data_IF_415302289561
#
_entry.id   IF_415302289561
#
_cell.length_a   1.000
_cell.length_b   1.000
_cell.length_c   1.000
_cell.angle_alpha   90.00
_cell.angle_beta   90.00
_cell.angle_gamma   90.00
#
_symmetry.space_group_name_H-M   'P 1'
#
loop_
_entity.id
_entity.type
_entity.pdbx_description
1 polymer ?
#
# COMPACT_ATOMS: atom_id res chain seq x y z
N UNK A 1 10.22 -4.80 29.44
CA UNK A 1 10.96 -4.01 27.97
C UNK A 1 11.08 -3.11 28.61
N UNK A 2 11.82 -2.27 27.79
CA UNK A 2 12.30 -0.31 28.17
C UNK A 2 10.68 0.33 27.80
N UNK A 3 10.43 1.72 28.00
CA UNK A 3 9.23 1.92 27.73
C UNK A 3 9.24 2.44 26.15
N UNK A 4 8.71 2.44 25.19
CA UNK A 4 8.93 3.63 24.02
C UNK A 4 8.56 4.49 23.74
N UNK A 5 9.88 5.83 23.24
CA UNK A 5 10.30 6.74 23.12
C UNK A 5 9.34 7.42 22.20
N UNK A 6 8.24 8.01 22.56
CA UNK A 6 6.93 8.88 22.00
C UNK A 6 7.44 10.47 21.39
N UNK A 7 8.64 10.51 22.25
CA UNK A 7 9.06 12.12 21.69
C UNK A 7 9.47 12.23 20.20
N UNK A 8 10.74 10.67 20.17
CA UNK A 8 11.26 10.69 18.52
C UNK A 8 10.02 10.61 17.43
N UNK A 9 8.86 9.68 18.41
CA UNK A 9 7.80 10.02 17.16
C UNK A 9 7.14 11.17 17.13
N UNK A 10 7.11 11.54 18.30
CA UNK A 10 6.44 12.61 17.54
C UNK A 10 7.06 13.82 16.75
N UNK A 11 8.33 13.80 16.49
CA UNK A 11 9.19 13.91 15.21
C UNK A 11 9.59 13.83 14.15
N UNK A 12 9.04 12.28 14.06
CA UNK A 12 9.16 11.51 13.17
C UNK A 12 8.79 12.72 12.14
N UNK A 13 9.20 12.24 10.05
CA UNK A 13 8.72 13.38 9.29
C UNK A 13 7.14 12.95 8.62
N UNK A 14 6.68 14.25 8.52
CA UNK A 14 5.36 14.22 8.20
C UNK A 14 4.47 14.40 10.06
N UNK A 15 3.18 14.43 9.67
CA UNK A 15 1.76 14.60 11.09
C UNK A 15 2.19 13.17 11.75
N UNK A 16 2.37 13.92 13.44
CA UNK A 16 2.56 13.17 14.06
C UNK A 16 0.97 11.84 14.43
N UNK A 17 0.12 12.45 13.67
CA UNK A 17 -1.57 12.08 13.59
C UNK A 17 -1.51 11.30 12.64
N UNK A 18 -0.35 11.35 11.07
CA UNK A 18 -0.54 10.16 10.18
C UNK A 18 -0.01 9.41 10.56
N UNK A 19 1.09 9.57 11.39
CA UNK A 19 2.18 8.40 11.52
C UNK A 19 1.60 7.47 12.43
N UNK A 20 0.51 8.14 13.83
CA UNK A 20 0.24 7.27 14.37
C UNK A 20 -1.39 6.47 13.96
N UNK A 21 -1.77 7.34 13.00
CA UNK A 21 -2.44 6.16 12.51
C UNK A 21 -1.90 5.15 11.60
N UNK A 22 -0.68 5.31 10.72
CA UNK A 22 0.13 4.15 10.20
C UNK A 22 0.63 3.41 10.93
N UNK A 23 1.45 3.58 12.42
CA UNK A 23 1.41 2.62 13.37
C UNK A 23 0.53 1.53 13.51
N UNK A 24 -1.01 2.56 13.82
CA UNK A 24 -1.79 1.75 14.75
C UNK A 24 -2.10 0.47 13.41
N UNK A 25 -2.67 1.00 12.23
CA UNK A 25 -2.75 0.21 10.98
C UNK A 25 -1.73 -0.79 10.38
N UNK A 26 -0.30 -0.34 10.65
CA UNK A 26 0.72 -1.81 11.11
C UNK A 26 0.77 -2.68 11.76
N UNK A 27 0.40 -2.54 13.00
CA UNK A 27 0.27 -3.27 14.04
C UNK A 27 -0.75 -4.14 13.76
N UNK A 28 -2.20 -3.38 13.29
CA UNK A 28 -3.34 -4.83 13.12
C UNK A 28 -3.18 -5.84 11.97
N UNK A 29 -2.45 -4.95 11.36
CA UNK A 29 -2.16 -5.81 10.18
C UNK A 29 -1.17 -7.14 10.39
N UNK A 30 -0.12 -6.54 10.79
CA UNK A 30 1.06 -7.96 11.15
C UNK A 30 0.62 -8.70 12.10
N UNK A 31 0.04 -8.40 13.74
CA UNK A 31 -0.94 -9.73 13.93
C UNK A 31 -1.83 -9.99 13.75
N UNK A 32 -3.13 -9.52 12.54
CA UNK A 32 -4.14 -10.29 12.80
C UNK A 32 -4.85 -10.41 11.38
N UNK A 33 -3.88 -9.58 10.26
CA UNK A 33 -4.25 -9.43 8.81
C UNK A 33 -4.90 -11.19 8.60
N UNK A 34 -3.94 -12.05 8.54
CA UNK A 34 -3.68 -13.34 8.24
C UNK A 34 -5.39 -13.96 8.76
N UNK A 35 -5.47 -14.19 9.55
CA UNK A 35 -6.54 -14.50 10.77
C UNK A 35 -8.36 -13.39 10.22
N UNK A 36 -8.46 -12.36 8.68
CA UNK A 36 -9.25 -12.05 8.36
C UNK A 36 -9.39 -11.01 7.37
N UNK A 37 -10.52 -10.58 6.93
CA UNK A 37 -10.10 -9.32 5.94
C UNK A 37 -10.10 -8.05 6.53
N UNK A 38 -8.59 -7.66 6.02
CA UNK A 38 -8.37 -6.02 6.12
C UNK A 38 -8.97 -5.57 5.25
N UNK A 39 -9.15 -4.14 5.60
CA UNK A 39 -9.46 -2.91 5.13
C UNK A 39 -9.14 -1.86 5.73
N UNK A 40 -8.73 -1.03 4.85
CA UNK A 40 -8.01 0.66 4.91
C UNK A 40 -8.19 1.40 3.74
N UNK A 41 -9.56 2.27 3.70
CA UNK A 41 -9.89 2.48 2.42
C UNK A 41 -9.26 4.14 2.27
N UNK A 42 -8.49 4.43 1.23
CA UNK A 42 -8.69 5.96 1.54
C UNK A 42 -9.31 7.59 1.96
N UNK A 43 -10.49 6.71 1.30
CA UNK A 43 -11.79 7.80 1.71
C UNK A 43 -13.26 6.85 2.79
N UNK A 44 -12.35 5.75 3.17
CA UNK A 44 -13.41 5.25 4.18
C UNK A 44 -13.97 6.53 5.67
N UNK A 45 -15.54 6.18 5.18
CA UNK A 45 -16.13 7.13 6.20
C UNK A 45 -16.59 6.42 7.79
N UNK A 46 -16.05 7.27 8.78
CA UNK A 46 -16.41 7.35 9.74
C UNK A 46 -15.14 5.76 10.75
N UNK A 47 -14.49 4.76 10.11
CA UNK A 47 -13.14 4.56 11.19
C UNK A 47 -12.09 4.24 9.96
N UNK A 48 -10.61 4.66 10.09
CA UNK A 48 -9.46 4.62 9.08
C UNK A 48 -9.55 3.23 8.76
N UNK A 49 -9.52 2.39 8.97
CA UNK A 49 -9.49 0.52 8.67
C UNK A 49 -10.34 -0.06 10.01
N UNK A 50 -10.55 -1.55 9.34
CA UNK A 50 -11.36 -2.37 10.20
C UNK A 50 -10.47 -4.03 9.40
N UNK A 51 -11.12 -4.84 10.21
CA UNK A 51 -10.79 -6.28 10.31
C UNK A 51 -11.89 -6.84 10.52
N UNK A 52 -12.37 -7.71 9.48
CA UNK A 52 -13.42 -8.99 9.80
C UNK A 52 -13.14 -10.06 9.85
N UNK A 53 -12.82 -10.56 11.17
CA UNK A 53 -12.02 -11.95 11.75
C UNK A 53 -13.03 -13.11 10.83
N UNK A 54 -12.17 -14.20 10.17
CA UNK A 54 -12.33 -15.33 9.62
C UNK A 54 -12.19 -16.82 9.85
N UNK A 55 -10.99 -16.27 11.01
CA UNK A 55 -10.30 -17.24 12.52
C UNK A 55 -10.77 -17.01 13.54
N UNK A 56 -10.38 -17.26 14.27
CA UNK A 56 -10.46 -17.13 15.86
C UNK A 56 -8.90 -16.37 16.09
N UNK A 57 -8.75 -15.52 16.45
CA UNK A 57 -7.54 -15.46 17.40
C UNK A 57 -7.40 -14.41 18.97
N UNK A 58 -6.47 -13.92 19.45
CA UNK A 58 -6.53 -12.98 20.58
C UNK A 58 -7.55 -11.90 20.17
N UNK A 59 -7.30 -11.33 19.36
CA UNK A 59 -8.59 -10.14 19.33
C UNK A 59 -9.84 -10.56 19.25
N UNK A 60 -10.53 -12.06 19.29
CA UNK A 60 -11.61 -12.49 19.06
C UNK A 60 -11.89 -13.58 17.76
N UNK A 61 -12.96 -14.11 18.11
CA UNK A 61 -13.95 -15.27 17.60
C UNK A 61 -13.98 -14.95 16.84
N UNK A 62 -14.35 -15.81 15.06
CA UNK A 62 -15.12 -15.47 13.95
C UNK A 62 -15.91 -15.06 13.97
N UNK A 63 -16.24 -13.97 12.97
CA UNK A 63 -17.33 -13.26 12.43
C UNK A 63 -17.26 -11.97 13.06
N UNK A 64 -16.39 -11.75 14.18
CA UNK A 64 -16.19 -10.08 14.99
C UNK A 64 -15.65 -9.55 13.58
N UNK A 65 -15.87 -7.82 13.80
CA UNK A 65 -15.72 -7.19 12.94
C UNK A 65 -15.54 -5.97 13.72
N UNK A 66 -14.31 -5.30 14.42
CA UNK A 66 -13.38 -4.56 14.36
C UNK A 66 -13.18 -3.54 13.72
N UNK A 67 -13.09 -1.82 13.94
CA UNK A 67 -12.87 -1.07 12.89
C UNK A 67 -11.98 0.12 14.12
N UNK A 68 -10.94 0.76 14.02
CA UNK A 68 -10.46 1.89 14.68
C UNK A 68 -10.52 3.17 13.94
N UNK A 69 -10.75 4.27 14.95
CA UNK A 69 -10.68 4.90 14.61
C UNK A 69 -9.33 5.73 15.66
N UNK A 70 -8.18 6.26 15.08
CA UNK A 70 -6.55 6.68 15.63
C UNK A 70 -7.04 7.83 15.71
N UNK A 71 -6.48 8.30 17.19
CA UNK A 71 -6.45 9.82 17.19
C UNK A 71 -5.29 10.03 18.16
N UNK A 72 -4.55 10.89 17.24
CA UNK A 72 -3.48 12.19 17.95
C UNK A 72 -4.11 13.00 18.91
N UNK A 73 -3.92 13.32 19.81
CA UNK A 73 -4.43 14.55 20.36
C UNK A 73 -3.21 14.86 21.11
N UNK A 74 -3.14 16.49 20.59
CA UNK A 74 -1.60 16.61 21.33
C UNK A 74 -2.06 17.78 22.19
N UNK A 75 -2.73 17.20 23.57
CA UNK A 75 -3.39 17.56 24.86
C UNK A 75 -2.13 17.03 26.11
N UNK A 76 -1.83 17.92 26.73
CA UNK A 76 -1.18 17.62 27.93
C UNK A 76 -1.99 16.95 28.73
N UNK A 77 -1.45 15.69 29.78
CA UNK A 77 -1.91 15.10 30.23
C UNK A 77 -3.06 15.67 31.30
N UNK A 78 -4.19 14.53 31.20
CA UNK A 78 -5.29 14.66 32.03
C UNK A 78 -6.03 16.00 31.60
N UNK A 79 -5.97 16.67 30.40
CA UNK A 79 -6.44 17.67 29.73
C UNK A 79 -8.13 16.71 29.00
N UNK A 80 -8.81 17.44 29.31
CA UNK A 80 -10.47 16.84 28.76
C UNK A 80 -10.03 17.00 26.92
N UNK A 81 -11.04 16.14 26.13
CA UNK A 81 -10.69 16.18 24.90
C UNK A 81 -11.45 17.25 24.21
N UNK A 82 -12.43 17.79 24.76
CA UNK A 82 -13.24 19.05 25.08
C UNK A 82 -14.47 18.09 23.93
N UNK A 83 -15.90 19.40 23.63
CA UNK A 83 -16.97 19.38 22.95
C UNK A 83 -16.78 19.21 21.55
N UNK A 84 -15.95 19.63 20.70
CA UNK A 84 -15.73 19.78 19.28
C UNK A 84 -14.95 18.44 18.89
N UNK A 85 -14.08 17.98 19.80
CA UNK A 85 -13.93 16.52 19.15
C UNK A 85 -14.65 15.03 19.66
N UNK A 86 -15.20 15.62 20.90
CA UNK A 86 -16.31 14.61 20.85
C UNK A 86 -17.24 14.26 20.22
N UNK A 87 -17.94 15.58 19.64
CA UNK A 87 -18.66 15.90 18.51
C UNK A 87 -18.38 14.85 16.94
N UNK A 88 -16.86 15.10 17.08
CA UNK A 88 -16.20 14.57 15.49
C UNK A 88 -16.52 12.87 16.02
N UNK A 89 -16.31 12.30 16.73
CA UNK A 89 -16.19 11.45 17.24
C UNK A 89 -17.21 10.35 17.39
N UNK A 90 -18.14 10.94 17.38
CA UNK A 90 -19.55 11.09 17.45
C UNK A 90 -20.39 10.61 15.94
N UNK A 91 -20.13 11.79 15.37
CA UNK A 91 -20.21 11.71 13.79
C UNK A 91 -19.42 10.62 12.89
N UNK A 92 -18.20 10.55 13.17
CA UNK A 92 -17.58 9.23 12.90
C UNK A 92 -17.65 7.41 13.15
N UNK A 93 -18.68 7.76 14.38
CA UNK A 93 -19.41 6.31 14.54
C UNK A 93 -20.47 6.34 14.26
N UNK A 94 -21.63 7.55 14.01
CA UNK A 94 -22.90 6.89 13.28
C UNK A 94 -22.59 6.82 12.30
N UNK A 95 -21.54 7.54 11.20
CA UNK A 95 -21.37 7.35 9.75
C UNK A 95 -20.49 5.89 9.70
N UNK A 96 -20.06 5.33 10.51
CA UNK A 96 -19.51 3.84 10.63
C UNK A 96 -20.92 2.73 10.40
N UNK A 97 -21.85 3.57 11.35
CA UNK A 97 -23.01 2.67 11.25
C UNK A 97 -23.62 2.47 10.02
N UNK A 98 -23.95 3.48 9.22
CA UNK A 98 -24.23 3.62 8.12
C UNK A 98 -23.60 3.38 6.92
N UNK A 99 -22.21 2.71 6.90
CA UNK A 99 -21.57 2.56 5.83
C UNK A 99 -20.97 1.31 5.95
N UNK A 100 -20.76 0.57 7.51
CA UNK A 100 -20.61 -0.35 7.82
C UNK A 100 -21.53 -1.01 8.79
N UNK A 101 -22.55 -1.76 8.16
CA UNK A 101 -23.62 -1.61 9.30
C UNK A 101 -23.08 -3.33 9.94
N UNK A 102 -23.12 -4.21 9.66
CA UNK A 102 -22.13 -5.03 9.74
C UNK A 102 -20.98 -5.26 11.19
N UNK A 103 -20.63 -3.90 11.64
CA UNK A 103 -19.39 -3.91 12.29
C UNK A 103 -20.31 -4.46 13.72
N UNK A 104 -19.05 -5.06 14.29
CA UNK A 104 -19.35 -5.31 15.35
C UNK A 104 -18.36 -4.52 16.63
N UNK A 105 -17.58 -4.12 16.76
CA UNK A 105 -16.90 -3.80 17.68
C UNK A 105 -15.75 -2.42 17.08
N UNK A 106 -16.13 -1.42 18.06
CA UNK A 106 -15.55 -0.02 17.33
C UNK A 106 -14.57 0.61 18.40
N UNK A 107 -13.30 0.91 17.80
CA UNK A 107 -11.75 1.58 18.61
C UNK A 107 -11.43 2.52 18.78
N UNK A 108 -11.92 3.73 19.75
CA UNK A 108 -11.12 4.63 19.44
C UNK A 108 -9.53 4.51 20.24
N UNK A 109 -8.69 4.60 19.36
CA UNK A 109 -7.16 4.60 20.14
C UNK A 109 -6.74 6.17 20.12
N UNK A 110 -6.39 6.05 21.23
CA UNK A 110 -5.86 7.56 21.72
C UNK A 110 -4.23 7.17 21.75
N UNK A 111 -3.18 8.18 22.00
CA UNK A 111 -1.62 8.26 22.64
C UNK A 111 -1.82 8.18 24.16
N UNK A 112 -3.24 9.21 24.28
CA UNK A 112 -2.96 9.15 26.26
C UNK A 112 -4.37 8.69 26.21
N UNK A 113 -4.79 8.11 27.39
CA UNK A 113 -5.95 8.01 27.86
C UNK A 113 -7.06 9.08 28.59
N UNK A 114 -7.88 8.84 27.75
CA UNK A 114 -9.06 9.54 28.18
C UNK A 114 -9.28 9.61 29.82
N UNK A 115 -9.73 11.26 30.15
CA UNK A 115 -10.20 12.12 31.09
C UNK A 115 -11.09 11.23 31.93
N UNK A 116 -11.19 10.83 33.39
CA UNK A 116 -12.59 10.02 33.54
C UNK A 116 -14.02 10.75 33.08
N UNK A 117 -14.04 12.11 33.20
CA UNK A 117 -14.92 12.84 32.79
C UNK A 117 -15.39 12.22 31.04
N UNK A 118 -14.26 12.13 30.52
CA UNK A 118 -14.38 11.38 28.72
C UNK A 118 -15.05 10.23 28.59
N UNK A 119 -13.90 9.48 29.73
CA UNK A 119 -14.50 7.83 29.79
C UNK A 119 -16.01 7.73 29.98
N UNK A 120 -16.26 8.30 31.04
CA UNK A 120 -17.85 8.21 31.32
C UNK A 120 -18.70 8.28 30.09
N UNK A 121 -18.30 9.83 29.14
CA UNK A 121 -19.04 9.98 28.11
C UNK A 121 -19.22 8.74 26.79
N UNK A 122 -17.61 8.57 27.11
CA UNK A 122 -17.57 7.72 25.60
C UNK A 122 -18.67 6.39 26.30
N UNK A 123 -18.44 6.13 27.66
CA UNK A 123 -19.51 4.72 27.83
C UNK A 123 -21.26 5.22 28.33
N UNK A 124 -21.49 6.27 28.41
CA UNK A 124 -22.30 6.67 27.28
C UNK A 124 -23.13 6.35 26.10
N UNK A 125 -22.12 6.67 25.28
CA UNK A 125 -22.05 6.31 23.75
C UNK A 125 -22.79 4.61 23.47
N UNK A 126 -22.32 3.86 24.48
CA UNK A 126 -21.97 2.44 24.30
C UNK A 126 -23.92 2.08 24.31
N UNK A 127 -24.63 2.61 24.99
CA UNK A 127 -26.54 2.35 24.65
C UNK A 127 -26.95 3.38 23.87
N UNK A 128 -25.94 3.53 23.12
CA UNK A 128 -26.83 4.42 21.66
C UNK A 128 -26.40 3.84 20.51
N UNK A 129 -25.86 2.79 20.05
CA UNK A 129 -24.96 2.05 19.17
C UNK A 129 -24.96 0.51 19.59
N UNK A 130 -25.27 -0.25 18.46
CA UNK A 130 -25.26 -1.66 18.53
C UNK A 130 -24.29 -2.24 18.42
N UNK A 131 -22.88 -1.54 18.65
CA UNK A 131 -21.64 -1.49 18.67
C UNK A 131 -20.57 -1.83 19.99
N UNK A 132 -19.91 -2.84 20.24
CA UNK A 132 -19.06 -2.67 21.24
C UNK A 132 -18.07 -1.61 21.11
N UNK A 133 -18.20 -0.73 21.83
CA UNK A 133 -17.28 0.63 22.33
C UNK A 133 -16.08 0.08 23.08
N UNK A 134 -14.22 0.43 22.53
CA UNK A 134 -13.32 0.03 23.12
C UNK A 134 -12.77 1.35 23.11
N UNK A 135 -11.86 1.39 24.40
CA UNK A 135 -10.61 2.48 24.29
C UNK A 135 -9.66 2.13 24.13
N UNK A 136 -8.82 2.06 23.44
CA UNK A 136 -7.11 2.03 23.71
C UNK A 136 -6.26 2.71 23.44
N UNK A 137 -5.08 2.64 23.91
CA UNK A 137 -3.96 3.92 24.53
C UNK A 137 -2.39 4.00 24.11
N UNK A 138 -1.56 4.62 24.31
CA UNK A 138 -0.21 4.18 24.11
C UNK A 138 0.17 2.50 24.77
N UNK A 139 -0.58 2.09 25.68
CA UNK A 139 -0.46 0.95 26.43
C UNK A 139 -0.54 -0.31 25.54
N UNK A 140 -1.88 -0.33 24.51
CA UNK A 140 -2.36 -1.26 23.67
C UNK A 140 -1.32 -1.16 22.81
N UNK A 141 -0.69 0.16 22.42
CA UNK A 141 0.61 0.48 21.28
C UNK A 141 1.82 -0.43 21.79
N UNK A 142 1.97 -0.45 23.05
CA UNK A 142 3.16 -0.90 23.47
C UNK A 142 3.06 -2.58 23.82
N UNK A 143 2.04 -3.38 23.78
CA UNK A 143 1.56 -4.57 23.97
C UNK A 143 1.37 -4.92 22.49
N UNK A 144 1.27 -4.27 21.42
CA UNK A 144 1.21 -4.72 20.24
C UNK A 144 2.50 -4.55 19.55
N UNK A 145 3.44 -3.73 20.23
CA UNK A 145 5.02 -3.91 19.77
C UNK A 145 5.53 -5.15 20.42
N UNK A 146 5.32 -6.33 20.24
CA UNK A 146 6.44 -7.45 20.74
C UNK A 146 5.44 -8.47 19.70
N UNK A 147 6.64 -9.85 19.33
CA UNK A 147 6.26 -10.36 18.90
C UNK A 147 6.63 -10.66 17.09
N UNK A 148 5.97 -10.76 16.38
CA UNK A 148 6.01 -10.37 14.87
C UNK A 148 6.19 -9.15 14.49
N UNK A 149 5.91 -8.05 15.77
CA UNK A 149 5.67 -6.44 15.40
C UNK A 149 6.96 -5.94 16.38
N UNK A 150 7.30 -6.73 16.84
CA UNK A 150 8.75 -6.05 17.98
C UNK A 150 9.87 -4.82 16.99
N UNK A 151 9.83 -5.14 16.01
CA UNK A 151 10.73 -4.65 14.58
C UNK A 151 10.17 -3.01 14.38
N UNK A 152 8.67 -2.41 15.03
CA UNK A 152 8.44 -1.18 14.60
C UNK A 152 8.85 -0.10 15.90
N UNK A 153 9.38 -1.49 17.32
CA UNK A 153 10.15 -0.48 18.29
C UNK A 153 11.30 0.47 17.82
N UNK A 154 11.88 -0.32 17.09
CA UNK A 154 13.16 0.27 16.71
C UNK A 154 12.94 1.66 15.29
N UNK A 155 11.91 1.27 14.37
CA UNK A 155 11.82 1.83 13.28
C UNK A 155 10.83 3.24 13.00
N UNK A 156 10.19 2.81 14.58
CA UNK A 156 8.86 4.38 14.75
C UNK A 156 9.87 5.42 15.73
N UNK A 157 10.25 4.40 16.91
CA UNK A 157 10.76 4.97 18.22
C UNK A 157 11.98 5.35 18.29
N UNK A 158 13.27 4.53 18.01
CA UNK A 158 14.26 4.08 18.09
C UNK A 158 14.93 4.10 16.97
N UNK A 159 16.32 3.40 17.23
CA UNK A 159 17.95 3.49 16.48
C UNK A 159 17.77 3.29 14.79
N UNK A 160 16.73 2.63 14.73
CA UNK A 160 16.24 2.13 13.19
C UNK A 160 15.58 2.78 11.94
N UNK A 161 15.33 4.38 12.40
CA UNK A 161 14.42 5.06 12.11
C UNK A 161 15.54 6.56 11.20
N UNK A 162 14.61 5.73 9.74
CA UNK A 162 15.08 6.43 8.53
C UNK A 162 13.82 7.77 8.32
N UNK A 163 14.87 9.14 8.35
CA UNK A 163 14.00 10.28 7.76
C UNK A 163 14.66 10.21 5.77
N UNK A 164 13.82 10.87 5.29
CA UNK A 164 13.64 11.26 4.24
C UNK A 164 15.49 11.66 3.78
N UNK A 165 15.80 12.93 4.37
CA UNK A 165 17.06 13.27 4.85
C UNK A 165 18.51 12.44 5.01
N UNK A 166 17.91 11.32 6.17
CA UNK A 166 19.58 10.21 6.40
C UNK A 166 18.97 9.50 5.36
N UNK A 167 18.32 9.38 4.24
CA UNK A 167 18.37 8.40 3.37
C UNK A 167 19.11 9.25 2.03
N UNK A 168 18.88 10.24 1.57
CA UNK A 168 19.85 10.96 1.28
C UNK A 168 21.16 10.85 1.54
N UNK A 169 21.68 11.01 2.35
CA UNK A 169 23.13 10.79 3.09
C UNK A 169 23.12 9.14 2.55
N UNK A 170 22.56 8.44 3.21
CA UNK A 170 22.94 7.02 3.27
C UNK A 170 22.99 6.74 1.15
N UNK A 171 22.43 7.15 0.54
CA UNK A 171 22.44 6.48 -0.81
C UNK A 171 23.56 7.80 -1.60
N UNK A 172 24.14 9.42 -1.31
CA UNK A 172 24.98 10.05 -1.85
C UNK A 172 26.30 8.64 -0.99
N UNK A 173 26.38 8.23 0.07
CA UNK A 173 27.65 7.34 0.48
C UNK A 173 27.81 6.18 -0.10
N UNK A 174 26.42 5.57 -0.55
CA UNK A 174 27.34 4.50 -1.61
C UNK A 174 27.22 4.71 -3.07
N UNK A 175 26.47 5.66 -3.17
CA UNK A 175 26.91 5.82 -5.12
C UNK A 175 28.12 6.60 -5.05
N UNK A 176 29.06 7.16 -4.27
CA UNK A 176 30.63 7.60 -4.10
C UNK A 176 31.25 6.68 -4.78
N UNK A 177 31.60 5.09 -4.84
CA UNK A 177 32.57 4.72 -5.15
C UNK A 177 32.29 4.68 -6.99
N UNK A 178 31.08 4.74 -7.09
CA UNK A 178 30.68 4.50 -8.50
C UNK A 178 30.38 6.10 -8.82
N UNK A 179 30.04 7.16 -8.81
CA UNK A 179 29.78 8.40 -8.91
C UNK A 179 30.42 8.99 -10.47
N UNK A 180 31.94 8.39 -10.67
CA UNK A 180 32.31 8.60 -11.69
C UNK A 180 32.18 7.81 -12.85
N UNK A 181 31.11 6.63 -12.90
CA UNK A 181 30.35 6.18 -13.81
C UNK A 181 29.06 6.25 -13.99
N UNK A 182 28.65 7.22 -12.95
CA UNK A 182 27.22 7.37 -12.98
C UNK A 182 27.03 9.05 -13.44
N UNK A 183 26.37 8.87 -14.55
CA UNK A 183 25.70 9.91 -15.32
C UNK A 183 24.52 10.01 -15.17
N UNK A 184 23.65 10.48 -13.91
CA UNK A 184 21.95 10.67 -14.44
C UNK A 184 21.17 11.57 -15.64
N UNK A 185 22.29 12.58 -15.90
CA UNK A 185 21.70 13.37 -16.99
C UNK A 185 21.59 12.52 -18.57
N UNK A 186 22.20 12.14 -18.83
CA UNK A 186 22.36 10.96 -19.66
C UNK A 186 21.47 9.77 -20.05
N UNK A 187 20.72 9.27 -18.85
CA UNK A 187 20.30 8.22 -18.57
C UNK A 187 19.22 7.93 -19.18
N UNK A 188 19.37 6.84 -19.81
CA UNK A 188 18.14 6.38 -20.85
C UNK A 188 17.49 5.28 -19.93
N UNK A 189 16.06 5.38 -19.91
CA UNK A 189 15.17 4.20 -19.01
C UNK A 189 14.76 2.92 -20.19
N UNK A 190 15.39 1.69 -20.13
CA UNK A 190 14.80 0.24 -20.36
C UNK A 190 13.99 -0.16 -20.22
N UNK A 191 13.41 -0.88 -20.90
CA UNK A 191 12.44 -1.92 -20.36
C UNK A 191 12.08 -1.98 -18.99
N UNK A 192 13.52 -2.97 -18.79
CA UNK A 192 13.73 -3.75 -17.40
C UNK A 192 13.84 -2.60 -16.10
N UNK A 193 14.44 -1.23 -16.20
CA UNK A 193 13.79 -0.41 -15.91
C UNK A 193 12.71 0.31 -15.51
N UNK A 194 12.01 0.62 -16.76
CA UNK A 194 10.33 0.84 -16.67
C UNK A 194 9.86 -0.56 -16.19
N UNK A 195 10.04 -1.12 -15.56
CA UNK A 195 9.66 -3.05 -15.24
C UNK A 195 9.22 -2.61 -13.27
N UNK A 196 10.78 -2.46 -13.20
CA UNK A 196 10.91 -1.94 -11.58
C UNK A 196 10.44 -1.18 -11.46
N UNK A 197 10.54 0.22 -12.30
CA UNK A 197 9.21 1.42 -11.35
C UNK A 197 7.84 0.99 -11.13
N UNK A 198 7.52 0.60 -12.31
CA UNK A 198 5.68 0.02 -11.95
C UNK A 198 5.96 -1.06 -10.68
N UNK A 199 6.73 -1.41 -10.23
CA UNK A 199 6.77 -2.73 -9.24
C UNK A 199 7.12 -1.96 -7.97
N UNK A 200 7.74 -0.70 -8.20
CA UNK A 200 8.08 0.75 -7.18
C UNK A 200 6.89 1.24 -6.94
N UNK A 201 5.41 1.53 -7.79
CA UNK A 201 4.33 2.47 -7.89
C UNK A 201 5.16 3.51 -7.80
N UNK A 202 5.78 4.08 -8.77
CA UNK A 202 5.69 5.66 -9.25
C UNK A 202 5.31 5.77 -9.91
N UNK A 203 4.75 7.02 -9.63
CA UNK A 203 3.28 7.98 -10.14
C UNK A 203 2.95 8.03 -11.33
N UNK A 204 4.11 8.06 -12.35
CA UNK A 204 3.25 7.91 -13.65
C UNK A 204 3.55 6.76 -13.91
N UNK A 205 4.16 5.72 -13.72
CA UNK A 205 4.33 4.34 -14.05
C UNK A 205 2.96 3.80 -14.48
N UNK A 206 2.08 4.07 -13.68
CA UNK A 206 0.65 3.35 -13.99
C UNK A 206 -0.52 4.49 -14.90
N UNK A 207 -0.29 5.48 -15.84
CA UNK A 207 -0.94 6.84 -16.37
C UNK A 207 -1.37 5.39 -17.36
N UNK A 208 -1.43 4.31 -18.12
CA UNK A 208 -2.46 3.86 -19.18
C UNK A 208 -3.39 2.97 -18.39
N UNK A 209 -3.57 2.90 -16.83
CA UNK A 209 -5.21 2.52 -16.41
C UNK A 209 -5.72 3.94 -16.32
N UNK A 210 -5.69 5.05 -16.31
CA UNK A 210 -6.25 5.78 -16.60
C UNK A 210 -6.37 6.14 -17.95
N UNK A 211 -5.69 6.05 -19.13
CA UNK A 211 -5.64 6.82 -20.31
C UNK A 211 -6.83 5.10 -21.00
N UNK A 212 -6.36 3.93 -20.44
CA UNK A 212 -7.76 2.90 -20.90
C UNK A 212 -9.03 3.08 -20.14
N UNK A 213 -9.38 3.08 -18.78
CA UNK A 213 -10.59 3.92 -18.02
C UNK A 213 -11.55 5.43 -19.15
N UNK A 214 -10.58 6.53 -19.90
CA UNK A 214 -11.22 7.47 -20.34
C UNK A 214 -11.53 6.94 -21.51
N UNK A 215 -10.73 5.95 -22.10
CA UNK A 215 -11.29 5.03 -23.53
C UNK A 215 -12.35 4.63 -23.61
N UNK A 216 -12.46 3.29 -22.41
CA UNK A 216 -13.79 2.31 -22.10
C UNK A 216 -14.61 3.12 -21.84
N UNK A 217 -14.59 3.99 -21.12
CA UNK A 217 -15.92 5.07 -20.57
C UNK A 217 -16.69 5.47 -22.07
N UNK A 218 -15.97 6.10 -23.11
CA UNK A 218 -15.90 6.79 -24.16
C UNK A 218 -16.82 5.73 -25.17
N UNK A 219 -16.10 4.53 -25.37
CA UNK A 219 -16.60 3.11 -25.90
C UNK A 219 -18.07 3.03 -24.91
N UNK A 220 -18.61 3.01 -24.02
CA UNK A 220 -19.19 2.37 -23.48
C UNK A 220 -20.73 3.84 -23.42
N UNK A 221 -20.24 4.73 -23.58
CA UNK A 221 -21.36 5.54 -23.68
C UNK A 221 -21.51 5.77 -25.23
N UNK A 222 -20.97 5.34 -26.09
CA UNK A 222 -21.12 5.21 -27.29
C UNK A 222 -22.00 4.01 -27.98
N UNK A 223 -21.48 2.66 -27.17
CA UNK A 223 -22.58 1.64 -27.15
C UNK A 223 -23.65 1.71 -26.42
N UNK A 224 -23.95 2.91 -25.65
CA UNK A 224 -25.63 2.75 -25.06
C UNK A 224 -26.25 3.38 -25.82
N UNK A 225 -25.97 4.33 -26.74
CA UNK A 225 -26.35 5.50 -27.42
C UNK A 225 -27.14 4.46 -28.76
N UNK A 226 -26.04 3.14 -29.09
CA UNK A 226 -26.29 2.70 -29.96
C UNK A 226 -27.21 1.04 -29.73
N UNK A 227 -27.25 1.13 -28.39
CA UNK A 227 -27.87 0.02 -27.87
C UNK A 227 -29.67 0.15 -27.42
N UNK A 228 -29.49 1.78 -27.33
CA UNK A 228 -30.88 2.32 -26.56
C UNK A 228 -32.03 1.58 -27.27
N UNK A 229 -32.33 1.28 -28.32
CA UNK A 229 -33.73 0.88 -29.57
C UNK A 229 -33.44 -0.93 -29.60
N UNK A 230 -32.21 -1.38 -29.05
CA UNK A 230 -32.49 -2.65 -28.95
C UNK A 230 -33.17 -3.81 -27.69
N UNK A 231 -34.23 -4.45 -28.00
CA UNK A 231 -35.41 -4.47 -27.35
C UNK A 231 -35.01 -6.51 -27.03
N UNK A 232 -35.99 -6.96 -26.00
CA UNK A 232 -35.65 -8.09 -25.77
C UNK A 232 -34.13 -8.74 -25.12
N UNK A 233 -34.06 -10.23 -25.10
CA UNK A 233 -33.02 -10.55 -24.48
C UNK A 233 -31.50 -10.30 -25.09
N UNK A 234 -31.74 -9.48 -26.40
CA UNK A 234 -30.39 -9.41 -26.83
C UNK A 234 -29.89 -8.40 -26.50
N UNK A 235 -30.97 -7.19 -26.14
CA UNK A 235 -30.77 -5.67 -26.03
C UNK A 235 -30.43 -5.62 -24.36
N UNK A 236 -30.54 -6.57 -23.32
CA UNK A 236 -30.47 -6.85 -22.03
C UNK A 236 -29.12 -7.11 -22.33
N UNK A 237 -28.52 -8.19 -22.86
CA UNK A 237 -27.27 -8.44 -22.85
C UNK A 237 -26.01 -7.40 -23.17
N UNK A 238 -27.02 -6.75 -24.42
CA UNK A 238 -25.77 -5.72 -24.93
C UNK A 238 -25.58 -4.98 -23.39
N UNK A 239 -26.65 -4.13 -23.02
CA UNK A 239 -26.98 -3.37 -21.78
C UNK A 239 -25.92 -4.12 -20.74
N UNK A 240 -26.01 -5.25 -20.75
CA UNK A 240 -24.94 -5.65 -18.89
C UNK A 240 -23.56 -5.53 -19.82
N UNK A 241 -23.26 -5.32 -20.96
CA UNK A 241 -21.48 -4.88 -21.43
C UNK A 241 -21.52 -3.71 -21.60
N UNK A 242 -22.44 -2.95 -21.50
CA UNK A 242 -22.12 -1.78 -21.25
C UNK A 242 -21.62 -1.32 -20.12
N UNK A 243 -22.89 -1.72 -19.43
CA UNK A 243 -23.13 -1.64 -17.76
C UNK A 243 -21.44 -1.98 -17.21
N UNK A 244 -21.23 -3.61 -17.71
CA UNK A 244 -19.92 -3.98 -17.34
C UNK A 244 -18.66 -3.18 -17.79
N UNK A 245 -18.47 -2.27 -18.75
CA UNK A 245 -17.41 -1.22 -19.33
C UNK A 245 -17.54 0.18 -18.56
N UNK A 246 -18.48 0.59 -18.14
CA UNK A 246 -18.59 1.25 -17.03
C UNK A 246 -18.46 1.09 -15.44
N UNK A 247 -18.57 0.17 -15.09
CA UNK A 247 -18.32 -0.73 -13.96
C UNK A 247 -16.30 -0.62 -13.72
N UNK A 248 -15.74 -1.42 -14.95
CA UNK A 248 -14.60 -1.59 -14.60
C UNK A 248 -13.58 -0.20 -15.34
N UNK A 249 -14.27 0.60 -16.06
CA UNK A 249 -13.27 2.00 -16.09
C UNK A 249 -13.76 2.80 -14.93
N UNK A 250 -14.65 2.60 -13.98
CA UNK A 250 -14.67 3.30 -12.60
C UNK A 250 -13.30 2.67 -11.79
N UNK A 251 -13.38 1.00 -11.77
CA UNK A 251 -12.29 0.14 -10.92
C UNK A 251 -10.74 0.93 -11.42
N UNK A 252 -10.80 0.95 -12.84
CA UNK A 252 -9.38 1.30 -13.33
C UNK A 252 -8.64 3.10 -12.69
N UNK A 253 -10.01 4.22 -12.72
CA UNK A 253 -9.70 5.16 -12.09
C UNK A 253 -9.11 4.97 -10.52
N UNK A 254 -9.82 4.18 -9.88
CA UNK A 254 -10.13 4.26 -8.39
C UNK A 254 -8.56 3.27 -8.36
N UNK A 255 -8.43 2.17 -9.01
CA UNK A 255 -6.86 2.02 -8.63
C UNK A 255 -5.51 2.46 -9.29
N UNK A 256 -6.08 3.57 -10.70
CA UNK A 256 -4.90 4.69 -10.86
C UNK A 256 -4.66 5.45 -9.38
N UNK A 257 -5.70 5.80 -8.90
CA UNK A 257 -5.38 7.19 -7.51
C UNK A 257 -5.30 6.38 -6.72
N UNK A 258 -5.26 4.80 -6.54
CA UNK A 258 -4.60 4.17 -5.20
C UNK A 258 -3.30 4.29 -5.45
N UNK A 259 -2.92 3.52 -6.36
CA UNK A 259 -1.33 3.40 -7.08
C UNK A 259 -0.64 4.90 -6.66
N UNK A 260 -1.03 6.32 -7.41
CA UNK A 260 -0.84 7.38 -7.12
C UNK A 260 -0.30 8.10 -5.67
N UNK A 261 -1.61 7.36 -4.72
CA UNK A 261 -1.36 7.95 -3.42
C UNK A 261 -0.70 7.22 -2.77
N UNK A 262 0.28 6.02 -3.55
CA UNK A 262 0.36 4.95 -2.60
C UNK A 262 -0.32 3.84 -1.62
N UNK A 263 -1.44 4.04 -1.61
CA UNK A 263 -2.42 3.13 -0.76
C UNK A 263 -2.60 1.50 -1.55
N UNK A 264 -1.91 0.89 -1.54
CA UNK A 264 -1.24 -0.86 -1.66
C UNK A 264 -2.74 -1.77 -1.29
N UNK A 265 -3.04 -1.17 0.12
CA UNK A 265 -3.98 -1.71 0.33
C UNK A 265 -5.81 -1.65 0.17
N UNK A 266 -5.71 -0.39 -0.85
CA UNK A 266 -6.96 -0.24 -1.13
C UNK A 266 -7.10 -0.76 -2.52
N UNK A 267 -5.95 -0.73 -3.19
CA UNK A 267 -5.78 -1.82 -4.57
C UNK A 267 -6.47 -3.45 -4.17
N UNK A 268 -5.48 -3.86 -3.10
CA UNK A 268 -5.81 -5.31 -2.82
C UNK A 268 -7.73 -5.31 -2.42
N UNK A 269 -7.91 -5.01 -2.10
CA UNK A 269 -9.95 -4.92 -1.92
C UNK A 269 -10.44 -4.21 -2.92
N UNK A 270 -9.78 -3.53 -4.00
CA UNK A 270 -10.67 -3.19 -5.16
C UNK A 270 -10.60 -4.92 -5.66
N UNK A 271 -9.39 -5.29 -5.76
CA UNK A 271 -9.58 -7.01 -6.43
C UNK A 271 -10.46 -8.10 -5.99
N UNK A 272 -10.80 -7.58 -4.46
CA UNK A 272 -11.92 -8.83 -3.99
C UNK A 272 -13.47 -8.28 -4.54
N UNK A 273 -14.13 -7.46 -5.10
CA UNK A 273 -15.11 -7.29 -5.53
C UNK A 273 -14.98 -7.43 -7.16
N UNK A 274 -16.20 -8.45 -7.46
CA UNK A 274 -16.18 -8.89 -9.14
C UNK A 274 -16.78 -7.76 -9.78
N UNK A 275 -15.71 -6.81 -10.32
CA UNK A 275 -15.93 -6.25 -11.05
C UNK A 275 -16.13 -6.54 -12.44
N UNK A 276 -15.68 -7.51 -12.81
CA UNK A 276 -15.56 -8.37 -13.82
C UNK A 276 -16.95 -8.90 -14.54
N UNK A 277 -17.54 -9.80 -13.47
CA UNK A 277 -18.88 -10.21 -14.47
C UNK A 277 -18.88 -11.33 -15.30
N UNK A 278 -19.25 -12.10 -15.50
CA UNK A 278 -19.28 -13.32 -16.51
C UNK A 278 -19.00 -13.57 -18.03
N UNK A 279 -17.64 -12.79 -18.11
CA UNK A 279 -17.39 -12.55 -19.46
C UNK A 279 -17.52 -13.03 -20.56
N UNK A 280 -17.45 -14.76 -20.11
CA UNK A 280 -17.56 -15.74 -21.39
C UNK A 280 -19.00 -15.59 -21.64
N UNK A 281 -19.79 -15.25 -21.16
CA UNK A 281 -21.70 -15.28 -21.36
C UNK A 281 -21.71 -13.74 -22.55
N UNK A 282 -20.85 -12.58 -21.78
CA UNK A 282 -20.77 -11.31 -22.77
C UNK A 282 -20.22 -11.65 -24.37
N UNK A 283 -19.19 -12.74 -24.13
CA UNK A 283 -18.32 -13.25 -25.62
C UNK A 283 -19.15 -13.09 -26.40
N UNK A 284 -20.41 -13.79 -26.77
CA UNK A 284 -21.28 -13.93 -27.80
C UNK A 284 -21.61 -13.01 -28.48
N UNK A 285 -22.40 -12.13 -27.38
CA UNK A 285 -23.10 -10.33 -27.42
C UNK A 285 -22.89 -10.21 -29.24
N UNK A 286 -21.26 -9.53 -29.27
CA UNK A 286 -21.03 -8.82 -30.74
C UNK A 286 -21.01 -9.73 -32.00
N UNK A 287 -21.31 -11.20 -31.30
CA UNK A 287 -21.09 -12.25 -32.59
C UNK A 287 -22.88 -12.02 -33.33
N UNK A 288 -23.95 -12.29 -32.00
CA UNK A 288 -25.14 -11.95 -31.84
C UNK A 288 -25.13 -10.73 -32.96
N UNK A 289 -24.94 -9.71 -32.50
CA UNK A 289 -25.43 -8.47 -33.17
C UNK A 289 -24.81 -8.12 -34.39
N UNK A 290 -23.87 -8.66 -35.09
CA UNK A 290 -23.82 -8.81 -36.42
C UNK A 290 -24.50 -10.09 -37.20
N UNK A 291 -24.86 -11.17 -36.52
CA UNK A 291 -25.70 -11.68 -37.44
C UNK A 291 -27.24 -11.39 -37.41
N UNK A 292 -27.49 -10.03 -36.57
CA UNK A 292 -28.63 -9.25 -36.89
C UNK A 292 -28.13 -7.92 -37.81
N UNK A 293 -27.15 -7.96 -37.85
CA UNK A 293 -26.94 -6.80 -38.48
C UNK A 293 -27.09 -5.42 -37.52
N UNK A 294 -26.57 -5.34 -36.74
CA UNK A 294 -27.37 -4.41 -35.63
C UNK A 294 -25.71 -3.09 -35.83
N UNK A 295 -26.23 -2.18 -35.78
CA UNK A 295 -25.40 -0.47 -35.37
C UNK A 295 -24.31 -0.89 -34.65
N UNK A 296 -25.10 -1.13 -33.23
CA UNK A 296 -24.55 -1.30 -31.93
C UNK A 296 -23.17 -2.96 -32.04
N UNK A 297 -23.33 -3.71 -33.17
CA UNK A 297 -22.23 -4.34 -33.06
C UNK A 297 -20.76 -4.13 -32.81
N UNK A 298 -20.18 -2.77 -33.26
CA UNK A 298 -18.85 -2.64 -33.50
C UNK A 298 -18.60 -1.11 -31.94
N UNK A 299 -19.11 -0.71 -31.79
CA UNK A 299 -19.29 -0.62 -30.34
C UNK A 299 -19.01 -1.11 -28.87
N UNK A 300 -19.98 -1.94 -28.77
CA UNK A 300 -20.11 -3.57 -28.00
C UNK A 300 -18.29 -4.11 -28.15
N UNK A 301 -18.22 -4.22 -29.55
CA UNK A 301 -17.16 -5.44 -29.29
C UNK A 301 -15.97 -4.56 -29.39
N UNK A 302 -15.82 -3.02 -29.48
CA UNK A 302 -14.69 -2.19 -28.62
C UNK A 302 -14.96 -2.20 -27.25
N UNK A 303 -15.97 -2.18 -26.98
CA UNK A 303 -16.13 -2.03 -25.12
C UNK A 303 -15.54 -3.58 -25.09
N UNK A 304 -16.05 -4.32 -25.19
CA UNK A 304 -15.74 -5.84 -24.45
C UNK A 304 -14.05 -6.01 -25.03
N UNK A 305 -13.64 -5.86 -25.76
CA UNK A 305 -12.25 -5.61 -26.37
C UNK A 305 -11.38 -4.95 -25.01
N UNK A 306 -11.85 -3.56 -24.77
CA UNK A 306 -11.04 -3.12 -23.39
C UNK A 306 -11.21 -3.31 -22.81
N UNK A 307 -12.49 -3.86 -22.14
CA UNK A 307 -12.76 -5.09 -20.71
C UNK A 307 -11.86 -5.99 -20.76
N UNK A 308 -11.57 -6.61 -21.64
CA UNK A 308 -10.48 -8.07 -21.45
C UNK A 308 -8.90 -7.29 -21.00
N UNK A 309 -8.73 -6.28 -21.68
CA UNK A 309 -7.64 -5.75 -21.91
C UNK A 309 -7.53 -4.70 -20.32
N UNK A 310 -8.47 -4.24 -19.84
CA UNK A 310 -8.84 -3.98 -18.84
C UNK A 310 -8.54 -4.82 -17.54
N UNK A 311 -8.51 -6.18 -17.76
CA UNK A 311 -8.59 -7.37 -17.02
C UNK A 311 -7.14 -7.34 -16.92
N UNK A 312 -6.49 -8.05 -17.75
CA UNK A 312 -4.90 -8.13 -18.30
C UNK A 312 -4.08 -7.03 -16.89
N UNK A 313 -4.16 -5.68 -17.63
CA UNK A 313 -3.52 -4.36 -17.30
C UNK A 313 -3.96 -4.17 -15.60
N UNK A 314 -5.39 -4.83 -14.88
CA UNK A 314 -5.19 -4.60 -13.58
C UNK A 314 -4.89 -5.63 -12.84
N UNK A 315 -4.54 -7.24 -13.35
CA UNK A 315 -3.97 -7.95 -12.61
C UNK A 315 -2.48 -7.65 -12.46
N UNK A 316 -1.97 -6.93 -13.72
CA UNK A 316 -0.45 -6.83 -13.66
C UNK A 316 -0.21 -5.30 -12.58
N UNK A 317 -1.40 -4.74 -12.45
CA UNK A 317 -1.10 -3.78 -11.46
C UNK A 317 -1.35 -4.04 -10.09
N UNK A 318 -1.97 -5.27 -9.65
CA UNK A 318 -2.17 -6.02 -8.30
C UNK A 318 -0.85 -6.89 -8.63
N UNK A 319 -0.46 -7.45 -9.16
CA UNK A 319 1.22 -8.45 -9.07
C UNK A 319 2.09 -7.34 -8.96
N UNK A 320 2.93 -6.55 -9.81
CA UNK A 320 3.87 -5.63 -10.04
C UNK A 320 4.16 -5.05 -8.19
N UNK A 321 3.09 -4.65 -7.93
CA UNK A 321 3.67 -4.68 -6.11
C UNK A 321 4.00 -5.46 -5.03
N UNK A 322 3.27 -7.05 -5.72
CA UNK A 322 3.14 -7.93 -4.71
C UNK A 322 4.93 -8.50 -5.27
N UNK A 323 5.47 -7.92 -6.19
CA UNK A 323 6.83 -8.56 -6.15
C UNK A 323 7.99 -8.32 -5.24
N UNK A 324 8.78 -8.82 -4.59
CA UNK A 324 9.41 -8.87 -3.36
C UNK A 324 10.82 -8.62 -4.05
N UNK A 325 11.48 -10.05 -4.53
CA UNK A 325 12.93 -9.93 -4.52
C UNK A 325 13.10 -9.99 -6.34
N UNK A 326 14.03 -9.28 -6.90
CA UNK A 326 13.82 -9.49 -8.57
C UNK A 326 15.48 -9.53 -9.13
N UNK A 327 15.83 -10.35 -9.51
CA UNK A 327 16.90 -10.65 -10.64
C UNK A 327 17.04 -9.98 -12.07
N UNK A 328 18.21 -8.97 -11.76
CA UNK A 328 18.67 -8.20 -13.42
C UNK A 328 19.57 -8.95 -13.84
N UNK A 329 19.83 -9.32 -14.84
CA UNK A 329 20.63 -10.22 -15.61
C UNK A 329 21.19 -9.37 -16.68
N UNK A 330 22.32 -9.07 -17.04
CA UNK A 330 22.63 -8.05 -18.51
C UNK A 330 24.71 -8.78 -18.37
N UNK A 331 25.16 -8.46 -19.50
CA UNK A 331 26.49 -8.76 -19.60
C UNK A 331 26.88 -7.43 -18.99
N UNK A 332 28.35 -7.82 -18.97
CA UNK A 332 29.13 -6.54 -18.22
C UNK A 332 29.10 -5.27 -19.01
N UNK A 333 29.23 -4.48 -18.72
CA UNK A 333 28.93 -2.91 -19.41
C UNK A 333 27.83 -2.55 -20.04
N UNK A 334 26.57 -3.00 -19.31
CA UNK A 334 25.29 -2.86 -19.75
C UNK A 334 24.34 -1.93 -18.79
N UNK A 335 25.58 -1.32 -18.50
CA UNK A 335 24.88 -0.19 -17.15
C UNK A 335 24.05 -0.67 -15.94
N UNK A 336 24.55 -2.01 -15.58
CA UNK A 336 23.42 -2.60 -14.25
C UNK A 336 24.23 -1.93 -13.25
N UNK A 337 25.16 -1.27 -12.83
CA UNK A 337 25.89 -0.09 -11.71
C UNK A 337 24.59 0.91 -11.68
N UNK A 338 24.86 1.48 -12.97
CA UNK A 338 23.95 2.82 -13.44
C UNK A 338 22.38 2.75 -13.12
N UNK A 339 22.01 1.49 -13.59
CA UNK A 339 20.78 1.15 -13.33
C UNK A 339 20.60 0.84 -11.37
N UNK A 340 21.29 0.47 -10.77
CA UNK A 340 21.28 0.11 -9.01
C UNK A 340 21.60 1.71 -8.94
N UNK A 341 22.23 2.53 -8.94
CA UNK A 341 22.37 3.78 -8.32
C UNK A 341 21.06 4.78 -9.00
N UNK A 342 20.70 4.60 -9.97
CA UNK A 342 19.70 5.37 -11.04
C UNK A 342 17.84 4.83 -9.50
N UNK A 343 17.88 3.83 -9.91
CA UNK A 343 16.94 2.96 -9.20
C UNK A 343 16.78 3.37 -7.72
N UNK A 344 17.56 3.49 -7.37
CA UNK A 344 17.97 3.84 -5.32
C UNK A 344 17.82 5.69 -5.26
N UNK A 345 17.46 6.35 -6.53
CA UNK A 345 18.01 7.86 -6.21
C UNK A 345 16.87 8.20 -5.84
N UNK A 346 16.45 9.63 -5.23
CA UNK A 346 14.78 10.00 -5.14
C UNK A 346 14.32 10.40 -6.47
N UNK A 347 13.22 9.82 -6.51
CA UNK A 347 12.00 10.05 -7.27
C UNK A 347 11.64 11.50 -6.80
N UNK A 348 10.54 11.93 -7.85
CA UNK A 348 9.78 12.77 -7.57
C UNK A 348 8.97 12.81 -6.31
N UNK A 349 8.13 11.93 -5.94
CA UNK A 349 7.56 11.93 -5.10
C UNK A 349 7.71 10.72 -3.79
N UNK A 350 9.27 10.27 -3.82
CA UNK A 350 9.77 8.99 -3.47
C UNK A 350 11.17 9.22 -2.65
N UNK A 351 11.25 9.26 -1.77
CA UNK A 351 12.92 9.21 -0.90
C UNK A 351 13.50 8.40 -1.33
N UNK A 352 14.69 8.32 -1.43
CA UNK A 352 16.10 7.46 -2.00
C UNK A 352 15.91 6.12 -1.23
N UNK A 353 16.01 4.70 -2.40
CA UNK A 353 15.92 3.41 -1.25
C UNK A 353 17.60 3.62 -0.51
N UNK A 354 17.87 1.96 -0.68
CA UNK A 354 19.05 1.72 -0.31
C UNK A 354 19.90 1.18 -1.28
N UNK A 355 21.44 1.43 -2.00
CA UNK A 355 21.90 0.35 -2.64
C UNK A 355 23.64 0.02 -1.40
N UNK A 356 23.00 -1.54 -2.01
CA UNK A 356 24.36 -2.11 -1.19
C UNK A 356 25.15 -2.56 -2.25
N UNK A 357 26.59 -3.43 -2.50
CA UNK A 357 27.63 -3.56 -3.08
C UNK A 357 27.67 -4.81 -2.67
N UNK A 358 27.42 -5.71 -3.33
CA UNK A 358 27.89 -7.48 -3.40
C UNK A 358 29.47 -7.31 -3.33
N UNK A 359 30.14 -6.86 -3.84
CA UNK A 359 31.84 -6.62 -3.85
C UNK A 359 32.12 -6.92 -2.09
N UNK A 360 31.24 -6.41 -1.07
CA UNK A 360 31.64 -6.16 -0.19
C UNK A 360 31.39 -7.91 0.82
N UNK A 361 30.79 -8.74 0.05
CA UNK A 361 30.38 -9.88 0.54
C UNK A 361 31.57 -11.08 0.48
N UNK A 362 31.83 -11.87 1.02
CA UNK A 362 32.78 -12.74 0.86
C UNK A 362 32.89 -14.32 1.11
N UNK A 363 33.58 -14.60 1.14
CA UNK A 363 32.50 -16.36 1.02
C UNK A 363 32.88 -16.46 2.84
N UNK A 364 31.55 -17.10 3.53
CA UNK A 364 31.03 -17.33 4.40
C UNK A 364 30.23 -16.04 5.43
N UNK A 365 30.20 -14.69 4.32
CA UNK A 365 29.63 -14.07 4.30
C UNK A 365 27.87 -14.09 4.07
N UNK A 366 26.83 -13.50 5.27
CA UNK A 366 25.55 -13.42 5.02
C UNK A 366 25.02 -12.04 4.47
N UNK A 367 23.86 -12.12 4.35
CA UNK A 367 23.05 -10.67 3.91
C UNK A 367 23.80 -9.51 5.03
N UNK A 368 23.58 -9.83 6.57
CA UNK A 368 23.75 -9.39 7.33
C UNK A 368 25.15 -8.54 7.34
N UNK A 369 26.47 -9.00 6.67
CA UNK A 369 27.21 -8.42 6.49
C UNK A 369 27.18 -7.32 6.03
N UNK A 370 26.19 -7.64 5.11
CA UNK A 370 25.87 -6.41 4.06
C UNK A 370 25.31 -5.01 4.94
N UNK A 371 24.31 -5.87 5.61
CA UNK A 371 23.47 -4.84 6.39
C UNK A 371 24.07 -3.99 7.42
N UNK A 372 25.08 -4.54 8.33
CA UNK A 372 26.07 -3.73 9.15
C UNK A 372 27.14 -2.78 8.59
N UNK A 373 27.11 -2.74 7.29
CA UNK A 373 27.55 -1.41 6.51
C UNK A 373 26.48 -0.33 6.26
N UNK A 374 25.54 -0.46 6.46
CA UNK A 374 24.52 0.39 6.75
C UNK A 374 24.65 0.78 8.12
N UNK A 375 24.77 2.02 8.16
CA UNK A 375 24.77 2.72 9.85
C UNK A 375 23.59 3.80 10.12
N UNK A 376 22.93 3.62 10.91
CA UNK A 376 21.18 4.62 11.11
C UNK A 376 21.52 4.71 12.27
N UNK A 377 21.30 6.70 12.49
CA UNK A 377 22.13 7.31 13.92
C UNK A 377 22.96 6.63 13.99
N UNK A 378 24.44 6.59 13.73
CA UNK A 378 25.53 6.40 14.35
C UNK A 378 26.05 4.92 14.93
N UNK A 379 24.78 4.28 14.45
CA UNK A 379 24.51 2.67 14.85
C UNK A 379 24.60 1.90 13.61
N UNK A 380 25.19 0.75 13.43
CA UNK A 380 25.30 -0.26 12.23
C UNK A 380 23.97 -1.41 12.82
N UNK A 381 23.48 -1.04 11.18
CA UNK A 381 22.68 -2.13 11.54
C UNK A 381 22.31 -3.47 11.77
N UNK A 382 21.50 -4.12 12.71
CA UNK A 382 22.05 -5.43 13.12
C UNK A 382 21.48 -6.99 12.02
N UNK A 383 21.19 -6.60 11.40
CA UNK A 383 20.64 -7.59 10.58
C UNK A 383 19.91 -7.56 9.11
N UNK A 384 19.74 -7.99 7.91
CA UNK A 384 19.04 -7.44 6.93
C UNK A 384 17.94 -7.19 7.63
N UNK A 385 17.18 -8.51 8.08
CA UNK A 385 15.38 -8.05 8.73
C UNK A 385 15.74 -6.46 9.15
N UNK A 386 16.35 -5.98 9.77
CA UNK A 386 16.20 -5.24 10.73
C UNK A 386 16.23 -3.68 9.54
N UNK A 387 17.30 -3.88 8.55
CA UNK A 387 17.51 -3.01 7.08
C UNK A 387 16.22 -2.67 6.67
N UNK A 388 15.15 -4.30 6.39
CA UNK A 388 14.40 -4.43 5.34
C UNK A 388 13.01 -3.62 6.30
N UNK A 389 12.94 -3.60 7.76
CA UNK A 389 11.95 -3.50 8.11
C UNK A 389 12.12 -1.29 8.96
N UNK A 390 13.36 -1.10 8.18
CA UNK A 390 13.78 0.46 8.77
C UNK A 390 13.27 0.93 7.59
N UNK A 391 13.67 0.28 6.14
CA UNK A 391 13.18 1.13 4.84
C UNK A 391 11.48 0.88 4.68
N UNK A 392 11.34 -0.29 5.27
CA UNK A 392 9.61 -0.26 5.21
C UNK A 392 8.83 0.53 5.51
N UNK A 393 9.15 0.90 7.16
CA UNK A 393 8.95 1.58 8.34
C UNK A 393 9.04 3.19 7.26
N UNK A 394 10.05 3.45 6.57
CA UNK A 394 10.35 4.81 5.93
C UNK A 394 9.12 5.01 4.45
N UNK A 395 9.18 4.01 4.16
CA UNK A 395 8.40 3.52 3.03
C UNK A 395 6.95 3.84 3.54
N UNK A 396 6.71 3.27 4.06
CA UNK A 396 5.28 3.00 4.91
C UNK A 396 4.86 4.85 5.25
N UNK A 397 5.62 5.36 5.87
CA UNK A 397 5.38 7.18 6.14
C UNK A 397 5.59 7.49 5.14
N UNK A 398 6.38 7.53 4.00
CA UNK A 398 6.46 8.45 2.98
C UNK A 398 5.07 8.09 1.92
N UNK A 399 4.88 6.79 2.10
CA UNK A 399 3.38 6.62 1.10
C UNK A 399 3.82 5.86 -0.06
N UNK A 400 4.95 5.16 0.32
CA UNK A 400 6.26 4.92 -1.19
C UNK A 400 6.49 3.34 -1.06
N UNK A 401 6.85 2.44 -2.20
CA UNK A 401 7.38 1.71 -1.88
C UNK A 401 8.93 1.99 -2.29
N UNK A 402 10.23 1.45 -1.41
CA UNK A 402 11.53 1.68 -1.61
C UNK A 402 12.54 1.02 -1.68
N UNK A 403 13.16 0.55 -2.70
CA UNK A 403 13.81 -0.74 -2.61
C UNK A 403 15.27 -0.78 -2.64
N UNK A 404 15.90 -1.75 -2.05
CA UNK A 404 16.75 -2.14 -1.63
C UNK A 404 17.56 -2.69 -3.14
N UNK A 405 18.60 -2.58 -3.58
CA UNK A 405 19.19 -2.90 -4.53
C UNK A 405 20.89 -3.81 -3.86
N UNK A 406 21.36 -4.88 -4.54
CA UNK A 406 22.50 -5.14 -4.17
C UNK A 406 22.97 -5.19 -5.83
N UNK A 407 24.33 -4.41 -6.16
CA UNK A 407 24.39 -4.54 -7.35
C UNK A 407 25.47 -5.25 -7.28
N UNK A 408 26.38 -6.08 -8.37
CA UNK A 408 27.70 -6.69 -8.10
C UNK A 408 27.44 -7.76 -7.29
N UNK A 409 26.56 -8.81 -7.55
CA UNK A 409 26.46 -10.24 -6.49
C UNK A 409 26.99 -10.87 -7.36
N UNK A 410 27.73 -11.25 -8.50
CA UNK A 410 28.85 -11.71 -9.05
C UNK A 410 30.05 -11.36 -8.45
N UNK A 411 30.30 -10.61 -7.88
CA UNK A 411 31.49 -9.90 -7.33
C UNK A 411 32.10 -11.07 -6.05
N UNK A 412 30.75 -11.35 -5.60
CA UNK A 412 30.54 -11.83 -4.41
C UNK A 412 31.45 -13.18 -3.44
N UNK A 413 31.93 -13.68 -5.10
CA UNK A 413 32.78 -15.10 -5.07
C UNK A 413 34.33 -14.59 -5.97
N UNK A 414 35.18 -14.91 -5.37
CA UNK A 414 36.40 -14.68 -6.22
C UNK A 414 36.89 -15.98 -6.78
N UNK A 415 36.50 -16.13 -7.83
CA UNK A 415 36.72 -17.20 -8.87
C UNK A 415 37.94 -17.87 -8.45
N UNK A 416 39.40 -17.16 -7.51
CA UNK A 416 40.50 -17.31 -7.36
C UNK A 416 40.83 -18.20 -6.02
N UNK A 417 39.88 -18.10 -4.97
CA UNK A 417 39.11 -19.29 -4.11
C UNK A 417 38.07 -20.15 -4.23
N UNK A 418 38.02 -20.64 -5.18
CA UNK A 418 37.14 -21.77 -5.93
C UNK A 418 38.57 -22.95 -6.02
N UNK A 419 38.51 -23.74 -4.69
CA UNK A 419 39.44 -24.92 -5.15
C UNK A 419 38.27 -26.19 -6.05
N UNK A 420 39.22 -25.84 -6.74
CA UNK A 420 38.96 -27.36 -7.84
C UNK A 420 38.95 -28.70 -6.94
#
# INVERSE_FOLDING_TARGET
MPSVNWEVFANLPGSAERNFEMLCRALIRRHYSRYGEFAALANQPGVEFHLKLRGSCSLGDVGRWYGWQSRWYDLPDAKAIGTTRRARIEKAMRLTEKVLPGLTDWVLWTRRPLTKGDQQWFKKLSRKTPMQLHLWTAVDVEEHLSGEAEIFRSTYFGELVLTPESLVGLHEVAVAPVRHRWMPEVHQIVDAERELRRMLVETNTWKHLHDLADRLEAEATAADADVSDLTGGLGSAAQEVTMTAHTVAAALLDAHEALTRGDLDLLRQQNANDVWGNLSKLARVPHQLRAYRHRAALTVTNALADVRRARDLFDTAEKAPSTRVISVLADAGYGKTQLAAQLTASGQDRPPGILLHGSHLRAGSSLDDLAHRVVIQSAPVSSMEALVGALDAAGQRARRRLPIVIDGLNEAEDLRDWKG
#
